data_IF_558174992173
#
_entry.id   IF_558174992173
#
_cell.length_a   1.000
_cell.length_b   1.000
_cell.length_c   1.000
_cell.angle_alpha   90.00
_cell.angle_beta   90.00
_cell.angle_gamma   90.00
#
_symmetry.space_group_name_H-M   'P 1'
#
loop_
_entity.id
_entity.type
_entity.pdbx_description
1 polymer ?
#
# COMPACT_ATOMS: atom_id res chain seq x y z
N UNK A 1 -61.08 -35.28 12.85
CA UNK A 1 -59.30 -35.61 12.82
C UNK A 1 -58.69 -34.91 11.78
N UNK A 2 -57.76 -34.23 11.87
CA UNK A 2 -56.27 -34.41 12.54
C UNK A 2 -56.00 -35.61 11.35
N UNK A 3 -55.30 -34.94 10.10
CA UNK A 3 -53.74 -34.91 10.27
C UNK A 3 -53.57 -34.06 9.08
N UNK A 4 -52.72 -33.27 9.43
CA UNK A 4 -51.59 -32.50 8.53
C UNK A 4 -50.47 -32.89 8.46
N UNK A 5 -49.77 -33.07 7.18
CA UNK A 5 -48.35 -33.64 7.06
C UNK A 5 -47.71 -32.29 5.96
N UNK A 6 -47.17 -31.34 6.74
CA UNK A 6 -45.99 -30.50 5.66
C UNK A 6 -45.03 -31.39 5.34
N UNK A 7 -44.71 -31.10 3.81
CA UNK A 7 -43.13 -31.40 3.33
C UNK A 7 -42.91 -30.23 2.67
N UNK A 8 -42.32 -29.77 3.65
CA UNK A 8 -40.54 -29.64 3.44
C UNK A 8 -39.89 -29.23 2.57
N UNK A 9 -39.96 -27.59 2.34
CA UNK A 9 -39.06 -26.97 1.57
C UNK A 9 -37.54 -27.25 1.51
N UNK A 10 -36.96 -27.83 0.88
CA UNK A 10 -35.96 -28.31 1.20
C UNK A 10 -35.05 -27.28 0.37
N UNK A 11 -34.62 -26.27 1.24
CA UNK A 11 -33.55 -24.86 1.34
C UNK A 11 -32.28 -25.47 0.66
N UNK A 12 -32.05 -25.48 -0.60
CA UNK A 12 -30.68 -25.83 -1.41
C UNK A 12 -29.85 -24.53 -0.98
N UNK A 13 -29.38 -24.09 0.15
CA UNK A 13 -28.56 -22.91 0.46
C UNK A 13 -27.12 -23.28 -0.13
N UNK A 14 -26.93 -23.14 -1.18
CA UNK A 14 -25.22 -23.48 -1.25
C UNK A 14 -24.39 -22.42 -0.49
N UNK A 15 -24.06 -23.72 0.64
CA UNK A 15 -22.82 -22.95 1.09
C UNK A 15 -21.32 -22.85 0.44
N UNK A 16 -21.10 -22.00 -0.14
CA UNK A 16 -20.33 -21.46 -0.58
C UNK A 16 -19.31 -21.32 0.71
N UNK A 17 -18.48 -22.39 1.43
CA UNK A 17 -17.66 -21.98 2.01
C UNK A 17 -16.14 -21.45 1.12
N UNK A 18 -16.30 -20.04 1.02
CA UNK A 18 -15.10 -19.26 0.78
C UNK A 18 -14.09 -19.05 1.94
N UNK A 19 -13.11 -19.88 2.42
CA UNK A 19 -12.22 -19.69 3.30
C UNK A 19 -11.39 -18.13 3.23
N UNK A 20 -11.86 -17.41 3.97
CA UNK A 20 -11.30 -16.64 4.99
C UNK A 20 -12.00 -16.69 6.55
N UNK A 21 -10.95 -17.01 7.32
CA UNK A 21 -11.13 -17.10 8.19
C UNK A 21 -10.91 -15.74 9.19
N UNK A 22 -11.33 -15.01 8.87
CA UNK A 22 -11.32 -13.23 9.43
C UNK A 22 -12.51 -12.58 9.14
N UNK A 23 -13.19 -11.75 10.06
CA UNK A 23 -14.37 -10.92 10.38
C UNK A 23 -13.66 -9.94 9.85
N UNK A 24 -12.88 -9.90 8.58
CA UNK A 24 -12.28 -8.60 8.06
C UNK A 24 -12.99 -7.73 7.46
N UNK A 25 -13.79 -6.30 7.64
CA UNK A 25 -14.49 -5.48 7.57
C UNK A 25 -13.20 -4.06 7.00
N UNK A 26 -13.25 -4.09 6.10
CA UNK A 26 -12.86 -2.33 5.23
C UNK A 26 -13.18 -1.45 5.48
N UNK A 27 -12.09 -0.29 5.93
CA UNK A 27 -13.48 0.98 5.41
C UNK A 27 -12.93 1.52 3.95
N UNK A 28 -14.08 2.62 3.95
CA UNK A 28 -13.05 3.34 2.23
C UNK A 28 -12.22 4.26 2.75
N UNK A 29 -11.48 3.95 3.64
CA UNK A 29 -10.07 5.04 3.87
C UNK A 29 -9.04 4.69 2.53
N UNK A 30 -8.60 5.80 2.42
CA UNK A 30 -7.10 5.86 0.75
C UNK A 30 -5.99 5.56 1.63
N UNK A 31 -4.80 5.07 2.12
CA UNK A 31 -3.63 5.20 2.94
C UNK A 31 -2.59 5.60 1.66
N UNK A 32 -1.52 6.58 2.13
CA UNK A 32 -0.48 6.75 1.40
C UNK A 32 0.59 6.85 2.35
N UNK A 33 2.05 6.34 1.80
CA UNK A 33 3.20 6.18 2.72
C UNK A 33 4.10 7.75 1.76
N UNK A 34 4.39 8.10 2.88
CA UNK A 34 5.61 8.90 2.03
C UNK A 34 6.71 9.08 2.75
N UNK A 35 7.80 10.22 1.84
CA UNK A 35 9.13 10.04 2.69
C UNK A 35 9.84 12.17 2.12
N UNK A 36 9.70 12.05 3.16
CA UNK A 36 10.40 13.80 2.91
C UNK A 36 11.79 14.00 2.70
N UNK A 37 11.81 14.62 1.24
CA UNK A 37 13.40 14.50 1.19
C UNK A 37 13.62 15.90 1.12
N UNK A 38 15.03 16.22 1.83
CA UNK A 38 15.57 17.38 2.07
C UNK A 38 17.00 17.63 2.04
N UNK A 39 17.37 19.06 1.62
CA UNK A 39 18.87 19.43 1.06
C UNK A 39 19.79 19.03 2.97
N UNK A 40 21.03 19.46 2.49
CA UNK A 40 21.72 19.00 3.60
C UNK A 40 21.59 19.84 4.85
N UNK A 41 21.28 21.24 4.72
CA UNK A 41 20.68 22.09 5.50
C UNK A 41 19.36 21.73 5.90
N UNK A 42 18.97 20.52 6.29
CA UNK A 42 17.34 20.47 5.92
C UNK A 42 16.21 20.99 5.45
N UNK A 43 16.94 21.56 4.58
CA UNK A 43 15.35 22.42 3.62
C UNK A 43 14.26 21.25 3.21
N UNK A 44 13.67 21.28 2.91
CA UNK A 44 12.55 20.64 2.22
C UNK A 44 12.89 20.85 0.70
N UNK A 45 13.24 19.76 -0.31
CA UNK A 45 13.35 20.10 -1.61
C UNK A 45 12.46 19.29 -2.50
N UNK A 46 11.83 20.25 -2.97
CA UNK A 46 10.74 19.96 -4.25
C UNK A 46 10.69 19.88 -5.90
N UNK A 47 9.89 19.46 -6.32
CA UNK A 47 10.21 18.97 -7.79
C UNK A 47 10.79 18.24 -8.23
N UNK A 48 11.43 17.35 -7.24
CA UNK A 48 12.53 16.16 -7.61
C UNK A 48 11.51 15.26 -8.74
N UNK A 49 12.19 14.46 -9.60
CA UNK A 49 12.02 13.43 -10.40
C UNK A 49 12.11 12.21 -9.84
N UNK A 50 10.95 11.63 -9.37
CA UNK A 50 10.28 10.49 -8.63
C UNK A 50 10.59 9.36 -9.57
N UNK A 51 11.20 8.24 -9.27
CA UNK A 51 11.39 6.82 -9.34
C UNK A 51 11.16 5.79 -8.43
N UNK A 52 10.22 4.90 -8.56
CA UNK A 52 10.08 4.01 -7.41
C UNK A 52 9.73 2.21 -8.23
N UNK A 53 10.41 1.56 -7.24
CA UNK A 53 10.71 0.04 -7.96
C UNK A 53 10.05 -1.21 -7.21
N UNK A 54 9.68 -2.04 -7.79
CA UNK A 54 9.48 -3.59 -7.05
C UNK A 54 11.18 -4.27 -6.60
N UNK A 55 10.86 -4.84 -6.05
CA UNK A 55 12.37 -6.17 -5.67
C UNK A 55 12.87 -6.93 -7.22
N UNK A 56 12.32 -6.69 -8.23
CA UNK A 56 12.03 -7.49 -9.15
C UNK A 56 13.25 -6.23 -10.39
N UNK A 57 12.80 -4.80 -10.21
CA UNK A 57 13.11 -3.52 -10.89
C UNK A 57 12.54 -3.08 -11.77
N UNK A 58 10.67 -3.92 -11.56
CA UNK A 58 9.46 -2.97 -12.22
C UNK A 58 9.64 -1.65 -12.11
N UNK A 59 8.57 -0.86 -12.67
CA UNK A 59 9.02 0.54 -12.30
C UNK A 59 7.00 0.57 -11.80
N UNK A 60 7.12 1.08 -10.40
CA UNK A 60 5.59 1.36 -10.00
C UNK A 60 5.14 2.95 -10.51
N UNK A 61 4.02 2.73 -10.89
CA UNK A 61 3.47 4.51 -11.32
C UNK A 61 3.15 5.08 -10.31
N UNK A 62 3.34 4.99 -9.11
CA UNK A 62 3.06 5.28 -7.59
C UNK A 62 2.67 6.96 -8.73
N UNK A 63 1.21 7.21 -8.34
CA UNK A 63 0.51 8.61 -8.33
C UNK A 63 1.62 9.60 -7.13
N UNK A 64 1.99 11.01 -7.77
CA UNK A 64 2.27 12.20 -6.69
C UNK A 64 1.50 13.25 -6.94
N UNK A 65 0.28 13.30 -5.89
CA UNK A 65 -0.85 14.47 -5.52
C UNK A 65 0.00 15.36 -5.53
N UNK A 66 1.19 16.23 -5.98
CA UNK A 66 1.30 16.98 -5.81
C UNK A 66 0.97 18.72 -4.54
N UNK A 67 -0.44 18.74 -4.57
CA UNK A 67 -1.24 19.40 -3.79
C UNK A 67 -1.89 18.82 -2.53
N UNK A 68 -2.02 17.55 -2.22
CA UNK A 68 -2.38 17.31 -0.96
C UNK A 68 -1.53 17.52 0.30
N UNK A 69 -0.06 17.52 -0.42
CA UNK A 69 1.21 16.77 0.55
C UNK A 69 1.91 18.41 0.70
N UNK A 70 2.85 18.73 2.36
CA UNK A 70 3.68 19.96 2.20
C UNK A 70 5.19 19.19 1.55
N UNK A 71 5.57 20.59 1.05
CA UNK A 71 7.14 20.75 0.33
C UNK A 71 8.25 19.73 0.83
N UNK A 72 8.65 19.15 -0.27
CA UNK A 72 9.67 17.98 -0.04
C UNK A 72 9.06 16.87 -0.08
N UNK A 73 7.63 16.66 0.32
CA UNK A 73 7.21 15.43 0.34
C UNK A 73 6.99 14.61 -0.63
N UNK A 74 6.84 13.55 -0.53
CA UNK A 74 6.57 12.16 -1.60
C UNK A 74 6.30 10.83 -1.62
N UNK A 75 5.28 10.40 -2.85
CA UNK A 75 4.32 9.43 -2.37
C UNK A 75 5.44 8.18 -2.22
N UNK A 76 5.97 7.46 -1.59
CA UNK A 76 6.77 5.56 -1.75
C UNK A 76 5.49 4.91 -2.29
N UNK A 77 4.34 4.60 -1.62
CA UNK A 77 3.73 3.76 -2.00
C UNK A 77 2.34 4.31 -1.65
N UNK A 78 1.00 3.32 -2.43
CA UNK A 78 -0.39 3.75 -1.45
C UNK A 78 -1.30 2.65 -1.81
N UNK A 79 -2.20 2.74 -1.50
CA UNK A 79 -3.22 1.15 -1.27
C UNK A 79 -3.33 0.40 -2.45
N UNK A 80 -3.49 1.73 -4.03
CA UNK A 80 -3.64 1.39 -5.08
C UNK A 80 -2.75 0.00 -5.45
N UNK A 81 -1.18 -0.56 -4.84
CA UNK A 81 -0.89 -1.48 -5.08
C UNK A 81 -1.00 -2.73 -3.96
N UNK A 82 -2.24 -2.63 -3.45
CA UNK A 82 -2.15 -4.16 -2.54
C UNK A 82 -2.39 -5.01 -2.97
N UNK A 83 -2.65 -5.43 -4.33
CA UNK A 83 -2.45 -6.27 -5.50
C UNK A 83 -1.38 -6.85 -5.86
N UNK A 84 -0.02 -6.11 -5.44
CA UNK A 84 1.24 -6.54 -5.46
C UNK A 84 1.73 -7.78 -4.54
N UNK A 85 1.30 -7.51 -3.41
CA UNK A 85 1.26 -8.58 -1.89
C UNK A 85 0.84 -9.91 -2.08
N UNK A 86 1.83 -10.64 -2.02
CA UNK A 86 0.97 -12.34 -2.35
C UNK A 86 0.19 -12.37 -0.94
N UNK A 87 -0.75 -13.63 -0.64
CA UNK A 87 -1.32 -13.96 0.47
C UNK A 87 -0.39 -14.40 1.30
N UNK A 88 0.91 -14.54 1.60
CA UNK A 88 1.90 -14.07 2.65
C UNK A 88 2.13 -12.81 3.38
N UNK A 89 2.16 -13.06 4.72
CA UNK A 89 2.39 -11.42 5.47
C UNK A 89 3.62 -10.97 5.19
N UNK A 90 4.55 -11.60 4.40
CA UNK A 90 5.91 -11.07 3.79
C UNK A 90 5.88 -9.85 3.16
N UNK A 91 6.65 -9.67 4.40
CA UNK A 91 7.06 -7.84 3.52
C UNK A 91 7.72 -7.69 1.98
N UNK A 92 7.54 -6.93 1.34
CA UNK A 92 8.06 -6.86 -0.26
C UNK A 92 8.74 -5.52 -0.13
N UNK A 93 9.91 -5.56 -0.96
CA UNK A 93 11.20 -4.72 -0.71
C UNK A 93 10.34 -3.22 -2.42
N UNK A 94 10.42 -2.67 -1.91
CA UNK A 94 10.02 -1.47 -2.70
C UNK A 94 11.37 -0.48 -2.89
N UNK A 95 12.21 0.08 -3.65
CA UNK A 95 13.05 1.11 -3.85
C UNK A 95 12.40 2.73 -4.52
N UNK A 96 12.77 3.68 -3.54
CA UNK A 96 12.63 4.99 -3.88
C UNK A 96 13.82 5.61 -4.57
N UNK A 97 13.82 6.28 -5.55
CA UNK A 97 14.21 7.50 -5.28
C UNK A 97 13.73 8.92 -6.33
N UNK A 98 14.74 9.75 -5.35
CA UNK A 98 14.32 11.22 -6.12
C UNK A 98 15.57 11.85 -6.53
N UNK A 99 15.14 12.56 -7.30
CA UNK A 99 16.78 13.50 -8.21
C UNK A 99 16.31 14.93 -8.93
N UNK A 100 17.42 15.52 -8.44
CA UNK A 100 16.78 17.20 -9.39
C UNK A 100 17.53 16.67 -10.69
N UNK A 101 17.98 15.92 -11.43
CA UNK A 101 19.66 15.34 -12.17
C UNK A 101 21.17 15.62 -12.11
N UNK A 102 21.36 16.11 -10.73
CA UNK A 102 22.81 16.34 -10.45
C UNK A 102 23.23 15.24 -8.83
N UNK A 103 21.89 15.11 -8.39
CA UNK A 103 21.74 14.88 -6.54
C UNK A 103 20.99 13.60 -6.52
N UNK A 104 21.05 12.69 -6.15
CA UNK A 104 19.96 11.80 -5.81
C UNK A 104 19.52 11.65 -4.04
N UNK A 105 18.87 11.31 -3.95
CA UNK A 105 17.77 10.89 -2.38
C UNK A 105 17.34 9.59 -2.69
N UNK A 106 17.67 8.50 -2.40
CA UNK A 106 17.49 7.28 -2.37
C UNK A 106 17.17 6.16 -0.65
N UNK A 107 16.26 5.38 -0.87
CA UNK A 107 16.19 4.59 0.19
C UNK A 107 15.10 3.20 -0.20
N UNK A 108 15.45 1.70 0.23
CA UNK A 108 14.88 0.94 0.54
C UNK A 108 13.57 0.68 1.38
N UNK A 109 12.28 0.23 1.04
CA UNK A 109 11.48 0.29 2.57
C UNK A 109 11.05 -1.44 2.06
N UNK A 110 10.29 -1.46 3.48
CA UNK A 110 9.48 -3.09 3.21
C UNK A 110 8.10 -2.17 3.49
N UNK A 111 7.44 -3.16 2.74
CA UNK A 111 5.45 -2.87 2.88
C UNK A 111 5.28 -4.38 3.17
N UNK A 112 4.21 -4.68 3.53
CA UNK A 112 3.25 -5.50 3.30
C UNK A 112 1.47 -4.83 3.61
N UNK A 113 0.38 -5.71 3.37
CA UNK A 113 -0.48 -5.60 3.90
C UNK A 113 -0.78 -5.77 5.66
N UNK A 114 -1.95 -5.02 5.85
CA UNK A 114 -2.44 -5.27 7.21
C UNK A 114 -3.16 -6.58 7.26
N UNK A 115 -3.28 -6.75 8.12
CA UNK A 115 -4.14 -8.68 8.49
C UNK A 115 -4.97 -8.91 7.88
N UNK A 116 -5.90 -7.65 7.70
CA UNK A 116 -7.33 -7.77 6.31
C UNK A 116 -7.22 -7.48 5.51
N UNK A 117 -5.97 -6.95 4.61
CA UNK A 117 -5.52 -6.78 3.61
C UNK A 117 -6.01 -5.92 3.03
N UNK A 118 -6.87 -4.66 3.58
CA UNK A 118 -7.56 -3.72 3.35
C UNK A 118 -6.78 -2.26 2.49
N UNK A 119 -5.26 -2.23 3.30
CA UNK A 119 -4.45 -1.09 3.35
C UNK A 119 -3.30 -1.51 3.09
N UNK A 120 -2.23 -0.79 2.37
CA UNK A 120 -0.58 -1.05 2.44
C UNK A 120 -0.38 -0.99 3.89
N UNK A 121 0.47 -1.62 4.03
CA UNK A 121 1.33 -0.92 5.71
C UNK A 121 2.99 -0.95 5.70
N UNK A 122 3.31 0.23 5.51
CA UNK A 122 4.98 0.36 5.86
C UNK A 122 5.10 -0.70 7.26
N UNK A 123 6.22 -1.41 7.03
CA UNK A 123 7.10 -2.38 7.90
C UNK A 123 8.55 -1.51 8.13
N UNK A 124 9.45 -0.92 7.36
CA UNK A 124 10.77 -0.02 7.47
C UNK A 124 10.90 0.70 6.48
N UNK A 125 11.82 1.34 6.64
CA UNK A 125 12.31 2.57 5.71
C UNK A 125 12.23 3.61 6.16
N UNK A 126 13.23 4.92 5.86
CA UNK A 126 13.25 6.42 6.32
C UNK A 126 12.24 7.11 6.14
N UNK A 127 11.34 8.10 7.11
CA UNK A 127 10.77 8.91 7.28
C UNK A 127 11.53 10.39 6.31
N UNK A 128 12.59 10.46 6.02
CA UNK A 128 13.22 11.79 5.68
C UNK A 128 14.75 11.29 5.08
N UNK A 129 14.68 11.84 3.76
CA UNK A 129 15.90 11.04 2.91
C UNK A 129 16.73 12.69 3.06
N UNK A 130 18.13 12.83 2.97
CA UNK A 130 18.85 13.98 2.58
C UNK A 130 19.02 13.92 0.77
N UNK A 131 19.18 14.96 0.05
CA UNK A 131 19.24 15.07 -0.95
C UNK A 131 20.88 15.25 -1.20
N UNK A 132 22.12 14.49 -2.00
CA UNK A 132 23.03 14.29 -2.28
C UNK A 132 24.03 13.75 -3.11
#
# INVERSE_FOLDING_TARGET
MKTGIFIFLILLTSVSCSVLDDNCLCTDEFCYYTVTVVDTLGVPVDSLTVSIKDKNGNKLDVNQPGYIFNPGVYVVLDDSFINMFEFTERAEKVFFSATDGERIAQAEYLFNTDRCRCHVNKVSGPDTLVLK
#
